data_IF_018048992128
#
_entry.id   IF_018048992128
#
_cell.length_a   1.000
_cell.length_b   1.000
_cell.length_c   1.000
_cell.angle_alpha   90.00
_cell.angle_beta   90.00
_cell.angle_gamma   90.00
#
_symmetry.space_group_name_H-M   'P 1'
#
loop_
_entity.id
_entity.type
_entity.pdbx_description
1 polymer ?
#
# COMPACT_ATOMS: atom_id res chain seq x y z
N UNK A 1 10.28 -2.12 6.62
CA UNK A 1 11.19 -1.33 6.23
C UNK A 1 10.76 -1.74 4.55
N UNK A 2 9.57 -1.40 4.54
CA UNK A 2 9.21 -1.78 3.21
C UNK A 2 8.39 -0.48 2.19
N UNK A 3 8.31 0.78 3.11
CA UNK A 3 8.47 2.24 2.58
C UNK A 3 9.56 2.55 1.58
N UNK A 4 10.97 2.14 2.13
CA UNK A 4 11.84 2.57 2.06
C UNK A 4 12.43 1.71 0.16
N UNK A 5 12.01 0.27 0.55
CA UNK A 5 12.39 -0.60 -0.36
C UNK A 5 11.32 -0.23 -2.00
N UNK A 6 10.05 -0.14 -1.50
CA UNK A 6 9.35 0.11 -2.51
C UNK A 6 9.05 1.41 -3.53
N UNK A 7 9.53 2.65 -2.43
CA UNK A 7 10.02 4.42 -2.71
C UNK A 7 11.32 3.87 -3.53
N UNK A 8 12.54 3.53 -3.30
CA UNK A 8 13.04 3.39 -4.41
C UNK A 8 13.67 2.65 -5.10
N UNK A 9 12.46 1.64 -5.57
CA UNK A 9 11.99 1.28 -7.02
C UNK A 9 11.40 2.06 -7.82
N UNK A 10 9.96 2.96 -7.16
CA UNK A 10 10.04 3.69 -7.55
C UNK A 10 10.43 5.03 -8.56
N UNK A 11 11.60 5.29 -7.28
CA UNK A 11 12.62 6.20 -7.84
C UNK A 11 13.38 5.48 -8.50
N UNK A 12 14.22 4.46 -8.95
CA UNK A 12 14.76 3.85 -9.79
C UNK A 12 13.94 3.83 -12.03
N UNK A 13 12.62 3.55 -11.38
CA UNK A 13 11.95 3.93 -12.74
C UNK A 13 11.78 5.18 -12.78
N UNK A 14 11.76 6.22 -11.93
CA UNK A 14 11.22 7.45 -12.80
C UNK A 14 13.25 7.85 -13.09
N UNK A 15 14.20 7.70 -12.51
CA UNK A 15 15.37 7.77 -13.07
C UNK A 15 15.22 7.08 -14.21
N UNK A 16 14.63 6.03 -14.88
CA UNK A 16 14.93 5.75 -16.07
C UNK A 16 13.64 6.63 -17.03
N UNK A 17 12.46 6.99 -16.48
CA UNK A 17 11.93 8.02 -17.24
C UNK A 17 12.32 9.22 -17.21
N UNK A 18 13.28 10.01 -16.39
CA UNK A 18 14.01 11.22 -16.59
C UNK A 18 14.86 11.52 -18.12
N UNK A 19 15.23 9.99 -18.44
CA UNK A 19 16.03 9.94 -19.84
C UNK A 19 15.07 10.39 -20.38
N UNK A 20 15.35 11.30 -21.76
CA UNK A 20 14.70 11.56 -22.69
C UNK A 20 14.70 10.75 -24.01
N UNK A 21 15.70 9.84 -24.24
CA UNK A 21 15.47 8.79 -24.97
C UNK A 21 14.51 7.87 -25.00
N UNK A 22 14.51 7.58 -23.67
CA UNK A 22 13.68 6.30 -22.78
C UNK A 22 12.10 7.12 -23.09
N UNK A 23 12.27 8.59 -22.85
CA UNK A 23 10.84 8.79 -22.18
C UNK A 23 10.04 8.46 -23.75
N UNK A 24 11.08 8.71 -24.73
CA UNK A 24 10.33 8.43 -26.11
C UNK A 24 9.50 7.32 -26.54
N UNK A 25 9.83 5.80 -25.54
CA UNK A 25 9.39 4.71 -25.86
C UNK A 25 8.57 4.56 -24.44
N UNK A 26 8.27 5.43 -23.46
CA UNK A 26 7.73 5.19 -22.26
C UNK A 26 6.69 6.75 -22.05
N UNK A 27 6.61 7.32 -22.76
CA UNK A 27 5.69 8.46 -22.70
C UNK A 27 4.06 7.79 -22.94
N UNK A 28 3.04 8.46 -22.23
CA UNK A 28 1.82 8.09 -22.06
C UNK A 28 1.46 6.35 -22.23
N UNK A 29 2.77 5.24 -21.96
CA UNK A 29 2.32 4.07 -21.98
C UNK A 29 1.52 3.77 -20.36
N UNK A 30 1.81 2.84 -19.47
CA UNK A 30 1.72 2.28 -18.42
C UNK A 30 2.47 2.30 -17.46
N UNK A 31 4.07 2.68 -18.48
CA UNK A 31 5.16 2.52 -17.40
C UNK A 31 5.34 3.75 -16.37
N UNK A 32 4.46 4.90 -16.77
CA UNK A 32 4.52 6.37 -16.50
C UNK A 32 3.40 6.32 -15.31
N UNK A 33 2.53 5.38 -15.67
CA UNK A 33 1.39 4.87 -14.50
C UNK A 33 2.27 4.13 -13.36
N UNK A 34 2.73 2.99 -13.75
CA UNK A 34 3.32 2.16 -12.66
C UNK A 34 4.67 2.93 -11.92
N UNK A 35 5.38 3.81 -12.71
CA UNK A 35 6.26 4.39 -11.67
C UNK A 35 5.65 5.01 -10.45
N UNK A 36 4.55 6.25 -11.07
CA UNK A 36 3.45 7.51 -10.39
C UNK A 36 2.72 6.62 -9.50
N UNK A 37 2.37 5.60 -9.55
CA UNK A 37 1.64 5.17 -8.76
C UNK A 37 2.51 4.31 -7.06
N UNK A 38 3.97 3.74 -7.28
CA UNK A 38 4.69 3.32 -6.76
C UNK A 38 5.05 4.59 -5.78
N UNK A 39 5.71 5.55 -5.83
CA UNK A 39 5.98 6.45 -5.55
C UNK A 39 4.91 7.09 -4.64
N UNK A 40 3.73 7.67 -5.12
CA UNK A 40 2.76 8.08 -4.88
C UNK A 40 1.76 6.95 -3.74
N UNK A 41 1.11 5.79 -4.36
CA UNK A 41 1.03 4.91 -3.23
C UNK A 41 1.99 4.57 -2.35
N UNK A 42 2.87 3.87 -2.52
CA UNK A 42 3.65 3.71 -1.41
C UNK A 42 4.60 4.32 -0.69
N UNK A 43 4.46 6.13 -1.30
CA UNK A 43 5.28 6.66 -0.40
C UNK A 43 4.14 7.06 0.35
N UNK A 44 3.36 7.87 -0.37
CA UNK A 44 2.23 8.51 0.30
C UNK A 44 1.28 8.16 0.94
N UNK A 45 0.21 7.03 0.86
CA UNK A 45 -0.39 6.55 1.13
C UNK A 45 0.12 5.52 2.52
N UNK A 46 1.21 5.03 2.59
CA UNK A 46 2.19 4.25 3.36
C UNK A 46 2.71 5.09 4.51
N UNK A 47 2.93 6.58 4.16
CA UNK A 47 3.42 7.34 5.09
C UNK A 47 1.90 7.58 6.05
N UNK A 48 0.90 7.57 5.36
CA UNK A 48 -0.27 8.41 6.24
C UNK A 48 -0.78 7.24 6.88
N UNK A 49 -1.06 6.21 6.36
CA UNK A 49 -1.29 4.59 7.67
C UNK A 49 -0.59 4.63 8.57
N UNK A 50 1.12 4.16 8.36
CA UNK A 50 2.22 4.69 9.37
C UNK A 50 1.80 5.78 10.24
N UNK A 51 1.64 6.61 9.82
CA UNK A 51 1.69 8.21 10.85
C UNK A 51 0.08 7.53 11.23
N UNK A 52 -1.08 7.26 10.88
CA UNK A 52 -2.13 6.68 11.69
C UNK A 52 -1.96 5.31 12.59
N UNK A 53 -1.39 4.20 12.44
CA UNK A 53 -1.54 3.43 13.56
C UNK A 53 0.21 3.98 14.45
N UNK A 54 0.74 4.55 14.06
CA UNK A 54 1.85 5.57 15.09
C UNK A 54 1.36 6.20 16.20
N UNK A 55 0.74 7.09 15.84
CA UNK A 55 -0.31 8.74 16.48
C UNK A 55 -1.14 7.79 17.02
N UNK A 56 -2.38 6.68 16.98
CA UNK A 56 -3.53 5.93 17.01
C UNK A 56 -4.16 6.48 18.33
N UNK A 57 -3.17 5.92 18.94
CA UNK A 57 -3.72 5.65 20.73
C UNK A 57 -3.06 7.12 20.97
N UNK A 58 -2.10 7.74 20.58
CA UNK A 58 -1.73 8.97 21.40
C UNK A 58 -2.91 10.03 21.26
N UNK A 59 -3.28 9.99 19.76
CA UNK A 59 -4.09 10.91 19.50
C UNK A 59 -5.57 10.40 20.29
N UNK A 60 -6.15 9.65 20.18
CA UNK A 60 -7.63 9.20 20.59
C UNK A 60 -7.63 8.60 21.73
N UNK A 61 -6.85 7.99 22.33
CA UNK A 61 -6.88 7.65 23.73
C UNK A 61 -7.36 5.97 23.52
N UNK A 62 -8.08 5.22 22.39
CA UNK A 62 -8.04 3.99 22.01
C UNK A 62 -6.91 3.37 21.60
N UNK A 63 -6.87 2.06 22.02
CA UNK A 63 -5.86 0.61 21.74
C UNK A 63 -6.42 0.00 20.62
N UNK A 64 -6.00 -0.16 19.66
CA UNK A 64 -6.25 -1.06 18.37
C UNK A 64 -5.36 -2.41 18.69
N UNK A 65 -6.33 -3.89 18.05
CA UNK A 65 -5.66 -4.82 18.01
C UNK A 65 -4.78 -4.96 16.82
N UNK A 66 -3.33 -4.84 17.27
CA UNK A 66 -1.84 -5.08 16.53
C UNK A 66 -2.38 -5.70 15.14
N UNK A 67 -2.89 -7.44 15.67
CA UNK A 67 -3.05 -8.51 14.69
C UNK A 67 -3.58 -7.52 13.19
N UNK A 68 -4.85 -6.74 13.30
CA UNK A 68 -6.20 -6.38 12.81
C UNK A 68 -4.93 -5.06 11.46
N UNK A 69 -3.97 -4.83 12.61
CA UNK A 69 -2.81 -4.12 11.78
C UNK A 69 -2.11 -4.32 11.09
N UNK A 70 -1.44 -5.82 11.21
CA UNK A 70 -0.33 -5.91 10.54
C UNK A 70 -1.37 -6.62 9.24
N UNK A 71 -2.43 -7.72 9.42
CA UNK A 71 -3.49 -7.92 8.14
C UNK A 71 -3.80 -6.56 7.40
N UNK A 72 -4.19 -5.52 7.76
CA UNK A 72 -4.56 -4.41 6.80
C UNK A 72 -2.84 -3.99 6.06
N UNK A 73 -1.98 -3.71 6.81
CA UNK A 73 -0.54 -3.70 6.48
C UNK A 73 -0.07 -4.70 5.25
N UNK A 74 -0.25 -6.16 5.22
CA UNK A 74 0.23 -7.04 4.51
C UNK A 74 -0.67 -7.13 3.25
N UNK A 75 -1.96 -6.78 3.46
CA UNK A 75 -2.80 -6.84 2.69
C UNK A 75 -2.79 -5.77 1.78
N UNK A 76 -2.99 -4.70 2.00
CA UNK A 76 -2.02 -3.42 1.12
C UNK A 76 -1.19 -3.24 0.70
N UNK A 77 0.53 -3.92 0.74
CA UNK A 77 1.20 -4.21 0.95
C UNK A 77 0.86 -5.15 -0.99
N UNK A 78 0.62 -6.43 -0.11
CA UNK A 78 0.21 -7.33 -1.59
C UNK A 78 -0.88 -6.71 -2.74
N UNK A 79 -1.54 -6.09 -2.66
CA UNK A 79 -2.53 -5.69 -3.35
C UNK A 79 -1.80 -4.83 -4.25
N UNK A 80 -1.47 -3.61 -3.24
CA UNK A 80 -0.73 -2.47 -4.47
C UNK A 80 0.69 -2.85 -5.32
N UNK A 81 1.34 -4.09 -4.58
CA UNK A 81 2.23 -4.65 -5.81
C UNK A 81 1.66 -5.75 -6.64
N UNK A 82 0.74 -6.34 -6.62
CA UNK A 82 0.00 -7.06 -7.25
C UNK A 82 -0.81 -6.31 -8.61
N UNK A 83 -1.25 -4.85 -7.90
CA UNK A 83 -1.97 -4.08 -8.91
C UNK A 83 -0.99 -3.39 -9.62
N UNK A 84 0.29 -2.58 -9.10
CA UNK A 84 0.99 -1.77 -9.58
C UNK A 84 2.66 -2.17 -10.41
N UNK A 85 2.81 -3.64 -10.03
CA UNK A 85 4.05 -3.87 -10.43
C UNK A 85 3.88 -4.28 -12.23
N UNK A 86 2.45 -5.24 -12.61
CA UNK A 86 2.47 -5.49 -13.75
C UNK A 86 2.23 -4.10 -15.11
N UNK A 87 2.02 -3.08 -14.26
CA UNK A 87 2.02 -1.72 -15.06
C UNK A 87 3.10 -1.87 -15.52
N UNK A 88 4.20 -1.89 -15.19
CA UNK A 88 5.78 -1.92 -15.66
C UNK A 88 5.56 -2.75 -16.70
N UNK A 89 5.34 -4.08 -16.93
CA UNK A 89 5.38 -4.87 -18.00
C UNK A 89 4.54 -4.18 -19.42
N UNK A 90 3.44 -4.23 -19.26
CA UNK A 90 2.57 -3.36 -19.80
C UNK A 90 3.21 -2.21 -20.44
N UNK A 91 3.39 -0.80 -19.72
CA UNK A 91 4.52 -0.08 -19.95
C UNK A 91 5.42 -0.61 -21.19
N UNK A 92 6.18 -1.53 -21.10
CA UNK A 92 7.47 -1.67 -21.75
C UNK A 92 7.04 -2.58 -22.89
N UNK A 93 5.57 -3.44 -22.75
CA UNK A 93 4.88 -3.79 -24.09
C UNK A 93 3.90 -2.83 -24.98
N UNK A 94 4.36 -1.54 -24.41
CA UNK A 94 4.21 0.25 -25.18
C UNK A 94 2.11 -0.29 -25.01
N UNK A 95 1.65 -0.70 -24.07
CA UNK A 95 0.25 -0.34 -23.73
C UNK A 95 -0.10 1.09 -23.23
N UNK A 96 -0.49 1.64 -24.03
CA UNK A 96 -0.81 2.99 -24.34
C UNK A 96 -2.17 3.59 -22.85
N UNK A 97 -1.90 4.08 -21.85
CA UNK A 97 -2.44 4.70 -21.09
C UNK A 97 -4.06 5.37 -21.14
N UNK A 98 -4.97 5.33 -20.32
CA UNK A 98 -6.38 6.29 -20.70
C UNK A 98 -7.20 5.63 -21.52
N UNK A 99 -6.79 4.85 -22.09
CA UNK A 99 -7.82 3.56 -23.00
C UNK A 99 -8.73 2.48 -22.50
N UNK A 100 -10.21 2.48 -22.62
CA UNK A 100 -11.21 1.91 -21.91
C UNK A 100 -10.96 0.25 -22.52
N UNK A 101 -10.68 -0.14 -23.33
CA UNK A 101 -10.40 -1.19 -23.99
C UNK A 101 -8.91 -1.43 -24.70
N UNK A 102 -8.17 -2.32 -24.77
CA UNK A 102 -6.99 -2.26 -25.15
C UNK A 102 -6.82 -4.19 -25.91
N UNK A 103 -5.95 -4.55 -26.97
CA UNK A 103 -5.21 -5.80 -27.38
C UNK A 103 -5.45 -7.01 -26.48
N UNK A 104 -5.69 -7.92 -27.19
CA UNK A 104 -5.99 -9.03 -26.15
C UNK A 104 -4.58 -9.36 -25.77
N UNK A 105 -3.43 -9.22 -26.32
CA UNK A 105 -2.22 -9.16 -25.99
C UNK A 105 -2.24 -8.62 -24.69
N UNK A 106 -2.28 -8.04 -24.00
CA UNK A 106 -2.34 -6.95 -22.67
C UNK A 106 -3.20 -7.61 -21.78
N UNK A 107 -3.69 -8.64 -22.07
CA UNK A 107 -5.42 -9.20 -20.82
C UNK A 107 -4.88 -9.61 -19.86
N UNK A 108 -3.47 -10.47 -19.72
CA UNK A 108 -3.28 -11.14 -18.64
C UNK A 108 -2.16 -10.19 -17.78
N UNK A 109 -1.67 -9.47 -18.24
CA UNK A 109 -1.26 -8.37 -17.13
C UNK A 109 -2.48 -7.68 -16.22
N UNK A 110 -3.26 -7.41 -17.53
CA UNK A 110 -4.57 -6.86 -16.61
C UNK A 110 -5.09 -7.18 -15.82
N UNK A 111 -5.86 -8.32 -15.96
CA UNK A 111 -6.22 -9.40 -15.14
C UNK A 111 -5.84 -9.66 -14.11
N UNK A 112 -4.00 -9.49 -13.76
CA UNK A 112 -3.53 -9.44 -12.84
C UNK A 112 -3.63 -8.58 -11.96
N UNK A 113 -3.34 -7.41 -12.69
CA UNK A 113 -3.36 -5.92 -12.11
C UNK A 113 -4.82 -5.63 -11.18
N UNK A 114 -6.07 -6.11 -11.63
CA UNK A 114 -7.53 -6.19 -11.56
C UNK A 114 -7.50 -7.11 -9.80
N UNK A 115 -6.59 -8.22 -10.19
CA UNK A 115 -7.05 -8.85 -8.56
C UNK A 115 -6.46 -8.21 -7.62
N UNK A 116 -5.43 -7.62 -8.13
CA UNK A 116 -4.46 -6.99 -6.90
C UNK A 116 -5.38 -6.11 -6.25
N UNK A 117 -6.03 -5.15 -7.29
CA UNK A 117 -7.12 -3.31 -7.06
C UNK A 117 -8.14 -4.26 -6.14
N UNK A 118 -8.88 -4.80 -5.97
CA UNK A 118 -9.95 -5.93 -5.68
C UNK A 118 -8.95 -6.21 -4.09
N UNK A 119 -8.02 -6.71 -3.75
CA UNK A 119 -7.08 -7.38 -2.63
C UNK A 119 -6.96 -5.74 -1.84
N UNK A 120 -6.77 -4.84 -2.71
CA UNK A 120 -6.17 -3.52 -1.71
C UNK A 120 -7.45 -2.57 -1.56
N UNK A 121 -8.93 -2.86 -2.51
CA UNK A 121 -10.01 -2.60 -1.99
C UNK A 121 -10.69 -3.48 -0.33
N UNK A 122 -10.07 -4.75 -0.53
CA UNK A 122 -10.50 -5.60 0.72
C UNK A 122 -9.60 -5.00 2.03
N UNK A 123 -8.56 -4.83 1.81
CA UNK A 123 -7.36 -4.21 2.64
C UNK A 123 -7.85 -2.75 3.05
N UNK A 124 -8.72 -1.57 2.46
CA UNK A 124 -8.88 -0.68 2.66
C UNK A 124 -10.09 -0.33 3.34
N UNK A 125 -11.32 -1.61 3.11
CA UNK A 125 -12.74 -1.81 3.78
C UNK A 125 -12.06 -2.68 5.25
N UNK A 126 -11.11 -3.26 5.62
CA UNK A 126 -10.73 -3.72 6.21
C UNK A 126 -9.81 -2.45 7.56
N UNK A 127 -9.65 -2.22 6.90
CA UNK A 127 -8.98 -0.38 7.94
C UNK A 127 -10.28 0.37 8.65
N UNK A 128 -11.14 0.78 7.50
CA UNK A 128 -12.44 1.07 8.23
C UNK A 128 -12.91 0.41 9.06
N UNK A 129 -13.25 -1.14 8.68
CA UNK A 129 -14.03 -1.78 9.76
C UNK A 129 -12.91 -2.00 11.55
N UNK A 130 -12.17 -2.08 10.95
CA UNK A 130 -11.04 -1.84 12.32
C UNK A 130 -11.14 -0.59 13.25
N UNK A 131 -11.32 0.61 12.42
CA UNK A 131 -10.86 1.81 12.80
C UNK A 131 -12.72 1.81 13.62
N UNK A 132 -13.44 1.61 13.01
CA UNK A 132 -15.14 1.98 13.75
C UNK A 132 -15.18 0.40 14.79
N UNK A 133 -15.16 -0.54 15.07
CA UNK A 133 -15.06 -1.64 16.16
C UNK A 133 -14.08 -0.64 17.17
N UNK A 134 -13.25 -0.13 16.86
CA UNK A 134 -12.12 0.51 17.86
C UNK A 134 -12.93 1.74 18.65
N UNK A 135 -13.59 2.45 17.85
CA UNK A 135 -14.40 3.85 18.51
C UNK A 135 -15.50 3.18 19.15
N UNK A 136 -16.15 2.20 18.31
CA UNK A 136 -17.41 1.86 19.46
C UNK A 136 -17.43 0.31 19.81
N UNK A 137 -16.16 0.23 20.52
CA UNK A 137 -16.00 -0.82 21.73
C UNK A 137 -16.13 -0.30 23.07
N UNK A 138 -16.41 -1.53 23.98
CA UNK A 138 -16.88 -1.50 25.40
C UNK A 138 -15.31 -0.93 25.79
N UNK A 139 -16.02 -0.35 27.27
CA UNK A 139 -14.17 -0.02 27.99
C UNK A 139 -13.98 -1.31 28.22
N UNK A 140 -14.13 -2.43 29.00
CA UNK A 140 -13.69 -3.62 28.93
C UNK A 140 -12.76 -3.98 27.79
N UNK A 141 -13.35 -4.27 26.64
CA UNK A 141 -12.06 -4.44 25.43
C UNK A 141 -10.94 -3.57 25.27
N UNK A 142 -11.52 -2.44 25.55
CA UNK A 142 -10.04 -1.57 25.70
C UNK A 142 -8.77 -1.75 26.93
N UNK A 143 -9.75 -1.87 27.83
CA UNK A 143 -8.45 -2.54 29.30
C UNK A 143 -7.87 -3.27 28.54
N UNK A 144 -7.90 -4.56 28.18
CA UNK A 144 -7.16 -5.87 27.33
C UNK A 144 -6.43 -5.25 26.42
N UNK A 145 -6.68 -4.24 25.48
CA UNK A 145 -6.04 -4.16 24.59
C UNK A 145 -5.04 -2.95 25.39
N UNK A 146 -4.89 -2.09 26.32
CA UNK A 146 -3.96 -1.67 27.00
C UNK A 146 -2.67 -2.20 27.47
N UNK A 147 -3.32 -3.54 27.92
CA UNK A 147 -2.50 -4.25 28.96
C UNK A 147 -1.70 -5.13 27.91
N UNK A 148 -1.97 -5.53 26.83
CA UNK A 148 -1.39 -6.10 25.62
C UNK A 148 -0.29 -4.95 24.80
N UNK A 149 -1.26 -3.53 24.66
CA UNK A 149 0.28 -2.84 24.30
C UNK A 149 1.59 -2.21 25.28
N UNK A 150 1.37 -2.55 26.76
CA UNK A 150 1.97 -2.24 27.92
C UNK A 150 2.99 -3.59 27.79
N UNK A 151 2.25 -4.58 27.60
CA UNK A 151 3.27 -5.69 27.72
C UNK A 151 4.27 -5.25 26.18
N UNK A 152 3.56 -5.42 25.50
CA UNK A 152 4.29 -5.42 23.86
C UNK A 152 5.71 -3.85 23.89
N UNK A 153 5.10 -2.73 24.72
CA UNK A 153 5.60 -1.79 24.77
C UNK A 153 7.07 -2.39 26.00
N UNK A 154 6.87 -3.08 26.83
CA UNK A 154 7.93 -3.18 28.12
C UNK A 154 8.81 -4.53 27.08
N UNK A 155 8.15 -5.63 26.81
CA UNK A 155 9.22 -6.48 25.53
C UNK A 155 9.83 -5.32 24.80
N UNK A 156 9.78 -4.76 24.36
CA UNK A 156 10.61 -3.93 23.19
C UNK A 156 11.91 -3.07 23.74
N UNK A 157 11.21 -2.46 24.96
CA UNK A 157 12.41 -1.68 25.95
C UNK A 157 13.69 -3.29 26.84
N UNK A 158 13.37 -4.16 26.54
CA UNK A 158 14.35 -5.15 27.27
C UNK A 158 15.41 -6.13 25.49
N UNK A 159 14.78 -5.71 24.61
CA UNK A 159 15.18 -5.46 23.30
C UNK A 159 16.49 -4.83 22.36
N UNK A 160 16.40 -3.65 23.27
CA UNK A 160 17.45 -2.56 22.66
C UNK A 160 18.33 -2.55 24.12
#
# INVERSE_FOLDING_TARGET
MDFLILFSLGGITGIALANAGLDIAFHDTYYVVGHFHYVLSMGAVFGIFGGFYFWFEKIFGLSYPEIFGKIHFWLTFLGVNITFFPMHFLGLAGMPRRIPDYPDAYAGWNFIASVGSYISIIAFLLFFVQTYLVFFSKPEDQAFGIEEAKKNASVEKILV
#
